data_IF_659513748691
#
_entry.id   IF_659513748691
#
_cell.length_a   1.000
_cell.length_b   1.000
_cell.length_c   1.000
_cell.angle_alpha   90.00
_cell.angle_beta   90.00
_cell.angle_gamma   90.00
#
_symmetry.space_group_name_H-M   'P 1'
#
loop_
_entity.id
_entity.type
_entity.pdbx_description
1 polymer ?
#
# COMPACT_ATOMS: atom_id res chain seq x y z
N UNK A 1 -0.46 -13.93 6.50
CA UNK A 1 -0.97 -12.65 6.31
C UNK A 1 -0.15 -11.53 6.72
N UNK A 2 0.58 -10.83 5.76
CA UNK A 2 1.57 -9.62 6.75
C UNK A 2 0.84 -8.63 7.40
N UNK A 3 1.21 -7.64 8.12
CA UNK A 3 0.65 -6.78 8.64
C UNK A 3 0.20 -5.65 7.92
N UNK A 4 0.90 -5.58 6.63
CA UNK A 4 0.55 -4.30 5.67
C UNK A 4 -0.93 -4.88 4.65
N UNK A 5 -0.97 -6.43 4.39
CA UNK A 5 -2.38 -7.01 4.14
C UNK A 5 -3.46 -6.93 4.70
N UNK A 6 -3.38 -6.93 6.02
CA UNK A 6 -4.12 -7.03 7.24
C UNK A 6 -4.70 -5.29 6.82
N UNK A 7 -3.98 -4.94 6.77
CA UNK A 7 -4.11 -3.22 7.44
C UNK A 7 -4.85 -2.40 6.13
N UNK A 8 -4.60 -3.03 5.01
CA UNK A 8 -5.27 -3.06 3.67
C UNK A 8 -6.56 -3.98 3.13
N UNK A 9 -6.22 -4.47 3.56
CA UNK A 9 -7.97 -5.69 3.81
C UNK A 9 -8.24 -5.36 2.20
N UNK A 10 -7.57 -6.19 1.59
CA UNK A 10 -8.30 -5.99 -0.06
C UNK A 10 -9.75 -6.36 -0.02
N UNK A 11 -9.65 -7.98 0.15
CA UNK A 11 -11.40 -8.65 -0.10
C UNK A 11 -12.53 -7.50 0.43
N UNK A 12 -12.23 -6.84 1.40
CA UNK A 12 -13.61 -6.18 2.14
C UNK A 12 -13.35 -4.64 1.82
N UNK A 13 -12.26 -3.99 1.17
CA UNK A 13 -12.17 -2.83 1.00
C UNK A 13 -12.35 -2.08 -0.67
N UNK A 14 -11.57 -3.26 -1.16
CA UNK A 14 -11.76 -2.86 -3.18
C UNK A 14 -12.78 -2.78 -3.95
N UNK A 15 -13.33 -2.16 -4.35
CA UNK A 15 -14.61 -1.91 -5.43
C UNK A 15 -14.12 -2.75 -6.81
N UNK A 16 -14.38 -4.35 -6.86
CA UNK A 16 -13.46 -4.15 -8.11
C UNK A 16 -14.44 -4.44 -9.37
N UNK A 17 -14.07 -4.22 -10.06
CA UNK A 17 -15.02 -4.12 -11.22
C UNK A 17 -14.95 -5.29 -12.17
N UNK A 18 -15.96 -5.82 -13.64
CA UNK A 18 -15.16 -6.49 -14.56
C UNK A 18 -14.35 -5.49 -15.57
N UNK A 19 -14.71 -4.25 -15.49
CA UNK A 19 -14.14 -3.32 -16.50
C UNK A 19 -12.46 -3.22 -15.79
N UNK A 20 -12.42 -2.94 -14.83
CA UNK A 20 -10.95 -3.04 -14.22
C UNK A 20 -10.09 -4.20 -14.54
N UNK A 21 -10.90 -5.23 -14.46
CA UNK A 21 -9.90 -6.16 -14.95
C UNK A 21 -10.07 -7.19 -16.00
N UNK A 22 -10.92 -5.93 -16.77
CA UNK A 22 -10.82 -6.74 -18.12
C UNK A 22 -9.32 -5.85 -18.51
N UNK A 23 -8.79 -4.23 -18.23
CA UNK A 23 -8.39 -3.32 -18.25
C UNK A 23 -6.93 -4.07 -18.17
N UNK A 24 -6.83 -4.32 -17.01
CA UNK A 24 -5.89 -5.37 -16.50
C UNK A 24 -5.09 -6.61 -17.27
N UNK A 25 -5.96 -7.36 -17.93
CA UNK A 25 -5.46 -8.65 -18.38
C UNK A 25 -5.54 -8.45 -20.02
N UNK A 26 -5.59 -7.37 -20.57
CA UNK A 26 -6.15 -6.75 -21.75
C UNK A 26 -6.77 -7.91 -22.55
N UNK A 27 -8.15 -8.09 -22.28
CA UNK A 27 -9.03 -8.81 -22.74
C UNK A 27 -10.45 -8.00 -23.10
N UNK A 28 -11.22 -8.03 -23.67
CA UNK A 28 -12.70 -7.71 -23.74
C UNK A 28 -13.11 -8.13 -22.71
N UNK A 29 -14.49 -6.87 -21.65
CA UNK A 29 -15.25 -7.01 -20.43
C UNK A 29 -16.03 -8.39 -20.67
N UNK A 30 -16.34 -8.55 -21.79
CA UNK A 30 -17.47 -9.61 -21.80
C UNK A 30 -17.06 -11.06 -21.95
N UNK A 31 -15.72 -11.30 -22.11
CA UNK A 31 -15.16 -12.50 -21.51
C UNK A 31 -14.94 -12.95 -20.54
N UNK A 32 -15.27 -11.58 -19.19
CA UNK A 32 -15.76 -12.24 -17.83
C UNK A 32 -16.69 -12.10 -17.47
N UNK A 33 -17.10 -12.95 -16.69
CA UNK A 33 -18.15 -13.97 -16.73
C UNK A 33 -18.74 -13.60 -14.42
N UNK A 34 -17.26 -13.52 -13.93
CA UNK A 34 -18.01 -13.22 -12.46
C UNK A 34 -16.45 -13.12 -11.97
N UNK A 35 -16.31 -11.93 -10.71
CA UNK A 35 -15.23 -11.86 -10.28
C UNK A 35 -15.56 -12.00 -8.70
N UNK A 36 -14.65 -12.63 -7.87
CA UNK A 36 -15.07 -13.20 -6.58
C UNK A 36 -13.94 -12.82 -5.77
N UNK A 37 -14.11 -12.22 -4.88
CA UNK A 37 -13.19 -11.36 -3.67
C UNK A 37 -12.69 -12.25 -2.55
N UNK A 38 -11.99 -13.67 -2.58
CA UNK A 38 -11.34 -14.56 -1.94
C UNK A 38 -10.66 -13.42 -0.76
N UNK A 39 -10.51 -14.38 0.53
CA UNK A 39 -9.59 -13.24 1.24
C UNK A 39 -8.02 -12.99 1.00
N UNK A 40 -7.87 -13.94 0.48
CA UNK A 40 -5.75 -13.48 -0.18
C UNK A 40 -5.52 -13.33 -1.56
N UNK A 41 -6.72 -13.28 -2.41
CA UNK A 41 -6.20 -13.34 -3.42
C UNK A 41 -7.78 -12.99 -4.42
N UNK A 42 -8.06 -12.22 -5.33
CA UNK A 42 -8.93 -12.49 -6.61
C UNK A 42 -9.20 -13.74 -7.18
N UNK A 43 -10.46 -14.19 -7.98
CA UNK A 43 -10.50 -15.30 -8.44
C UNK A 43 -11.72 -14.45 -9.72
N UNK A 44 -10.61 -15.07 -10.90
CA UNK A 44 -12.12 -14.34 -11.87
C UNK A 44 -12.13 -15.58 -13.25
N UNK A 45 -13.39 -15.55 -12.95
CA UNK A 45 -14.28 -16.74 -14.35
C UNK A 45 -14.00 -15.93 -15.70
N UNK A 46 -13.78 -16.86 -16.63
CA UNK A 46 -13.46 -15.88 -17.69
C UNK A 46 -14.13 -17.25 -18.64
N UNK A 47 -14.82 -16.39 -19.67
CA UNK A 47 -15.29 -17.72 -20.42
C UNK A 47 -14.15 -18.19 -21.34
N UNK A 48 -13.03 -17.77 -21.66
CA UNK A 48 -12.34 -18.50 -22.81
C UNK A 48 -11.25 -19.18 -22.41
N UNK A 49 -10.84 -18.77 -20.64
CA UNK A 49 -9.49 -19.92 -20.31
C UNK A 49 -10.08 -20.46 -18.53
N UNK A 50 -11.17 -20.31 -18.52
CA UNK A 50 -11.97 -20.69 -17.37
C UNK A 50 -11.33 -19.69 -16.03
N UNK A 51 -10.80 -20.28 -14.64
CA UNK A 51 -10.67 -19.65 -13.38
C UNK A 51 -9.36 -19.19 -13.69
N UNK A 52 -9.32 -18.20 -13.47
CA UNK A 52 -7.91 -17.14 -12.65
C UNK A 52 -7.94 -16.56 -11.68
N UNK A 53 -6.34 -16.58 -11.09
CA UNK A 53 -6.17 -15.90 -9.63
C UNK A 53 -5.73 -14.45 -10.06
N UNK A 54 -5.89 -13.91 -9.76
CA UNK A 54 -5.02 -12.28 -9.79
C UNK A 54 -4.78 -12.16 -8.35
N UNK A 55 -3.35 -11.51 -8.01
CA UNK A 55 -2.79 -10.67 -6.67
C UNK A 55 -3.91 -9.95 -6.09
N UNK A 56 -3.75 -9.29 -5.29
CA UNK A 56 -4.61 -7.61 -5.08
C UNK A 56 -3.52 -6.77 -5.04
N UNK A 57 -1.90 -7.91 -4.77
CA UNK A 57 -0.97 -6.58 -4.47
C UNK A 57 -0.90 -6.34 -6.21
N UNK A 58 -1.29 -6.67 -7.38
CA UNK A 58 -0.94 -6.29 -8.83
C UNK A 58 -1.87 -5.58 -9.24
N UNK A 59 -3.00 -5.52 -8.59
CA UNK A 59 -4.07 -4.27 -8.78
C UNK A 59 -3.42 -2.80 -8.33
N UNK A 60 -4.15 -1.99 -9.43
CA UNK A 60 -3.84 -0.27 -9.14
C UNK A 60 -4.37 0.03 -7.96
N UNK A 61 -5.42 -0.45 -7.56
CA UNK A 61 -6.01 -0.33 -5.94
C UNK A 61 -5.39 -0.65 -4.97
N UNK A 62 -4.29 -1.39 -4.76
CA UNK A 62 -3.02 -1.55 -4.62
C UNK A 62 -2.49 -0.65 -3.79
N UNK A 63 -1.72 0.15 -5.25
CA UNK A 63 -0.73 0.79 -5.00
C UNK A 63 -1.67 2.35 -4.47
N UNK A 64 -2.55 2.52 -4.48
CA UNK A 64 -3.03 3.82 -4.16
C UNK A 64 -3.84 3.36 -2.79
N UNK A 65 -4.39 2.31 -2.36
CA UNK A 65 -4.47 2.26 -0.99
C UNK A 65 -3.71 2.47 -0.08
N UNK A 66 -2.01 1.44 -0.51
CA UNK A 66 -1.24 2.21 0.80
C UNK A 66 -0.82 3.55 0.35
N UNK A 67 -0.35 4.20 -0.94
CA UNK A 67 0.26 5.31 -0.95
C UNK A 67 -1.01 6.49 -0.42
N UNK A 68 -1.99 5.97 -0.24
CA UNK A 68 -3.46 6.67 0.69
C UNK A 68 -2.90 6.41 2.44
N UNK A 69 -2.54 5.18 2.86
CA UNK A 69 -1.82 4.58 4.04
C UNK A 69 -0.73 5.61 4.78
N UNK A 70 -0.36 5.88 3.56
CA UNK A 70 1.32 6.90 3.85
C UNK A 70 0.50 8.62 4.06
N UNK A 71 0.43 8.79 2.96
CA UNK A 71 -0.57 10.49 2.97
C UNK A 71 -1.26 10.41 4.41
N UNK A 72 -1.74 9.41 5.21
CA UNK A 72 -2.11 9.82 6.71
C UNK A 72 -1.36 9.31 7.68
N UNK A 73 -0.25 9.35 7.68
CA UNK A 73 0.95 9.46 8.63
C UNK A 73 1.30 10.67 9.07
N UNK A 74 0.98 11.42 10.35
CA UNK A 74 1.36 12.25 10.66
C UNK A 74 2.50 12.24 11.46
N UNK A 75 3.05 11.67 12.22
CA UNK A 75 4.32 11.90 12.48
C UNK A 75 5.54 10.97 11.51
N UNK A 76 6.75 11.60 12.18
CA UNK A 76 7.79 10.75 11.43
C UNK A 76 7.99 8.75 11.81
N UNK A 77 7.58 8.78 13.03
CA UNK A 77 7.22 7.85 13.61
C UNK A 77 6.43 6.98 12.98
N UNK A 78 5.33 6.91 12.89
CA UNK A 78 4.08 6.25 11.80
C UNK A 78 4.49 6.37 10.40
N UNK A 79 5.17 7.30 9.80
CA UNK A 79 5.51 6.61 8.50
C UNK A 79 6.76 5.75 8.68
N UNK A 80 7.90 5.44 9.18
CA UNK A 80 8.74 4.63 9.44
C UNK A 80 8.30 3.68 9.48
N UNK A 81 7.13 3.03 10.77
CA UNK A 81 6.78 1.82 10.50
C UNK A 81 6.00 1.51 9.86
N UNK A 82 5.39 2.41 9.27
CA UNK A 82 4.34 1.97 8.02
C UNK A 82 5.21 1.33 6.60
N UNK A 83 6.61 2.62 6.49
CA UNK A 83 7.02 2.10 5.38
C UNK A 83 8.31 0.25 5.85
N UNK A 84 8.46 0.35 7.22
CA UNK A 84 8.83 -1.03 7.48
C UNK A 84 7.89 -2.15 6.90
N UNK A 85 6.87 -1.55 7.67
CA UNK A 85 5.53 -2.82 7.36
C UNK A 85 5.36 -3.26 5.51
N UNK A 86 5.81 -1.87 4.52
CA UNK A 86 5.28 -2.05 3.42
C UNK A 86 6.66 -2.62 2.57
N UNK A 87 8.03 -2.50 3.31
CA UNK A 87 9.49 -3.16 2.41
C UNK A 87 8.75 -4.42 3.13
N UNK A 88 8.71 -5.00 4.43
CA UNK A 88 8.56 -6.32 4.34
C UNK A 88 7.82 -6.75 3.30
N UNK A 89 6.97 -7.00 3.62
CA UNK A 89 5.60 -7.21 2.59
C UNK A 89 6.10 -6.91 0.94
N UNK A 90 6.59 -6.31 0.69
CA UNK A 90 7.43 -6.66 -0.60
C UNK A 90 8.45 -7.34 -0.86
N UNK A 91 9.23 -7.69 0.19
CA UNK A 91 10.20 -8.41 -0.01
C UNK A 91 9.57 -10.14 0.25
N UNK A 92 8.88 -10.39 1.06
CA UNK A 92 8.06 -11.46 1.40
C UNK A 92 7.62 -12.03 -0.31
N UNK A 93 6.73 -10.77 -0.59
CA UNK A 93 5.49 -11.65 -2.16
C UNK A 93 6.14 -10.42 -3.47
N UNK A 94 7.65 -10.62 -3.43
CA UNK A 94 8.22 -9.44 -4.18
C UNK A 94 7.78 -9.91 -5.83
N UNK A 95 7.34 -11.18 -5.98
CA UNK A 95 7.23 -11.69 -7.19
C UNK A 95 5.28 -11.10 -7.46
N UNK A 96 4.65 -10.90 -6.70
CA UNK A 96 3.36 -10.48 -6.77
C UNK A 96 3.31 -8.95 -7.48
N UNK A 97 4.41 -8.01 -6.95
CA UNK A 97 4.48 -6.66 -7.10
C UNK A 97 4.77 -6.31 -8.71
N UNK A 98 4.10 -5.52 -8.98
CA UNK A 98 4.96 -4.80 -9.97
C UNK A 98 6.10 -4.01 -9.79
N UNK A 99 7.05 -4.15 -10.74
CA UNK A 99 8.46 -3.28 -10.51
C UNK A 99 8.68 -1.66 -10.35
N UNK A 100 7.18 -1.14 -10.92
CA UNK A 100 7.04 0.25 -10.44
C UNK A 100 6.23 0.73 -9.36
N UNK A 101 5.72 -0.54 -8.91
CA UNK A 101 5.25 0.39 -7.87
C UNK A 101 6.37 0.65 -6.38
N UNK A 102 7.25 -0.15 -5.93
CA UNK A 102 7.85 0.03 -4.74
C UNK A 102 8.34 1.83 -5.05
N UNK A 103 9.42 1.71 -6.33
CA UNK A 103 9.48 3.20 -6.48
C UNK A 103 8.50 4.35 -6.82
N UNK A 104 7.21 3.97 -6.62
CA UNK A 104 6.11 4.99 -6.74
C UNK A 104 5.64 5.46 -5.13
N UNK A 105 5.49 4.44 -4.45
CA UNK A 105 5.88 4.48 -3.18
C UNK A 105 6.61 5.50 -1.95
N UNK A 106 7.79 4.88 -2.71
CA UNK A 106 9.13 5.43 -2.13
C UNK A 106 9.26 6.89 -2.41
N UNK A 107 8.74 7.42 -3.58
CA UNK A 107 8.39 9.26 -3.95
C UNK A 107 7.33 9.62 -2.95
N UNK A 108 5.85 8.89 -2.72
CA UNK A 108 5.16 9.16 -2.08
C UNK A 108 5.75 9.28 -0.26
N UNK A 109 6.97 8.63 0.06
CA UNK A 109 7.08 8.47 1.39
C UNK A 109 7.82 9.58 1.57
N UNK A 110 8.68 10.43 0.22
CA UNK A 110 9.18 11.38 0.07
C UNK A 110 9.07 12.55 0.25
N UNK A 111 7.59 12.55 -0.22
CA UNK A 111 6.74 14.00 -0.30
C UNK A 111 6.15 13.96 1.41
N UNK A 112 5.78 12.94 1.51
CA UNK A 112 5.06 13.06 2.88
C UNK A 112 6.23 13.69 4.08
N UNK A 113 7.64 12.76 3.86
CA UNK A 113 8.59 13.01 5.05
C UNK A 113 8.83 14.86 4.93
N UNK A 114 9.22 15.44 3.77
CA UNK A 114 9.40 16.31 3.10
C UNK A 114 7.68 17.39 4.09
N UNK A 115 6.78 16.83 3.98
CA UNK A 115 5.25 17.88 4.80
C UNK A 115 5.18 17.28 6.15
N UNK A 116 6.29 16.33 6.82
CA UNK A 116 5.76 16.60 8.05
C UNK A 116 7.04 17.01 9.04
N UNK A 117 6.97 18.01 10.36
CA UNK A 117 7.20 18.93 10.26
C UNK A 117 8.54 18.40 11.37
N UNK A 118 9.57 19.03 11.43
CA UNK A 118 10.52 18.08 12.26
C UNK A 118 9.90 18.25 13.97
N UNK A 119 9.54 18.99 14.66
CA UNK A 119 8.74 19.54 15.84
C UNK A 119 8.61 18.27 16.08
N UNK A 120 7.84 17.18 15.22
CA UNK A 120 6.86 16.27 15.51
C UNK A 120 7.54 15.08 16.35
N UNK A 121 9.17 14.89 15.90
CA UNK A 121 10.00 14.01 16.45
C UNK A 121 10.52 14.40 17.79
N UNK A 122 11.14 15.93 18.39
CA UNK A 122 11.82 15.67 19.12
C UNK A 122 10.84 16.28 20.62
N UNK A 123 10.29 15.83 21.16
CA UNK A 123 9.67 16.49 22.01
C UNK A 123 9.57 15.17 23.44
N UNK A 124 10.97 16.01 22.47
CA UNK A 124 10.88 15.04 23.74
C UNK A 124 11.58 14.94 24.22
N UNK A 125 11.84 15.52 23.43
CA UNK A 125 12.89 15.80 23.72
C UNK A 125 12.48 15.94 24.11
N UNK A 126 13.38 16.28 23.94
CA UNK A 126 13.56 17.03 24.83
C UNK A 126 13.66 17.18 25.00
N UNK A 127 14.57 17.33 25.10
CA UNK A 127 14.66 18.08 25.61
C UNK A 127 15.51 18.56 25.84
N UNK A 128 15.53 18.53 26.13
CA UNK A 128 15.83 19.17 25.83
C UNK A 128 16.32 19.36 25.79
N UNK A 129 16.91 19.14 25.92
CA UNK A 129 16.82 20.11 26.13
C UNK A 129 17.29 19.88 25.80
N UNK A 130 17.30 20.39 26.05
CA UNK A 130 17.47 20.80 25.68
C UNK A 130 17.27 21.43 26.09
N UNK A 131 17.95 21.38 25.80
CA UNK A 131 17.43 21.74 25.78
C UNK A 131 17.80 22.23 25.96
N UNK A 132 18.27 21.56 25.43
CA UNK A 132 18.25 22.38 26.49
C UNK A 132 18.09 22.89 25.69
N UNK A 133 18.00 22.89 25.70
CA UNK A 133 18.26 23.23 25.65
C UNK A 133 18.20 22.90 25.95
N UNK A 134 18.21 22.61 26.42
CA UNK A 134 18.48 22.68 25.89
C UNK A 134 18.18 23.35 25.58
N UNK A 135 18.47 23.53 26.38
CA UNK A 135 18.65 23.40 26.18
C UNK A 135 18.57 23.33 26.03
N UNK A 136 18.97 23.26 26.32
CA UNK A 136 18.47 23.78 26.21
C UNK A 136 18.38 23.83 26.08
N UNK A 137 19.57 24.22 26.55
CA UNK A 137 19.06 24.17 26.20
C UNK A 137 19.18 24.29 26.29
#
# INVERSE_FOLDING_TARGET
MTILFRRINPAQKFRITKRQIAKFLRISESLIVKIESWLYVLFVHRLDKGGQFISYRQLEQWKNAVACQLQKCSTREQLQQLWNAITFDHTKHKNQYLISVLPFLENIRFKCLEAIPEASVNIQHHPQSMSVQQLKL
#
